data_IF_930649496061
#
_entry.id   IF_930649496061
#
_cell.length_a   1.000
_cell.length_b   1.000
_cell.length_c   1.000
_cell.angle_alpha   90.00
_cell.angle_beta   90.00
_cell.angle_gamma   90.00
#
_symmetry.space_group_name_H-M   'P 1'
#
loop_
_entity.id
_entity.type
_entity.pdbx_description
1 polymer ?
#
# COMPACT_ATOMS: atom_id res chain seq x y z
N UNK A 1 -0.57 -0.17 21.72
CA UNK A 1 -1.11 -0.25 20.15
C UNK A 1 -2.13 -1.17 19.68
N UNK A 2 -2.89 -1.78 21.02
CA UNK A 2 -3.36 -3.28 21.33
C UNK A 2 -5.12 -3.19 19.95
N UNK A 3 -5.45 -2.00 19.82
CA UNK A 3 -7.06 -1.72 19.49
C UNK A 3 -6.84 -0.31 18.03
N UNK A 4 -5.46 -0.27 17.20
CA UNK A 4 -5.29 0.45 16.39
C UNK A 4 -6.16 -0.50 15.04
N UNK A 5 -6.88 0.06 14.73
CA UNK A 5 -7.93 -0.85 13.67
C UNK A 5 -7.15 -0.62 11.74
N UNK A 6 -7.00 0.80 11.86
CA UNK A 6 -6.81 2.04 10.26
C UNK A 6 -5.43 2.77 10.68
N UNK A 7 -4.33 2.43 9.71
CA UNK A 7 -3.07 3.86 10.18
C UNK A 7 -3.18 4.31 8.39
N UNK A 8 -3.22 5.33 8.61
CA UNK A 8 -3.28 6.10 7.75
C UNK A 8 -1.26 6.83 7.24
N UNK A 9 -0.73 6.02 6.60
CA UNK A 9 0.59 6.87 6.36
C UNK A 9 0.51 7.65 4.80
N UNK A 10 -0.47 7.62 4.37
CA UNK A 10 -0.49 8.31 2.62
C UNK A 10 0.29 9.69 3.11
N UNK A 11 0.85 10.29 1.72
CA UNK A 11 1.14 11.44 1.55
C UNK A 11 2.44 11.93 2.08
N UNK A 12 3.48 10.64 2.53
CA UNK A 12 4.46 10.81 2.91
C UNK A 12 5.38 10.57 1.93
N UNK A 13 6.72 10.43 2.77
CA UNK A 13 8.23 10.45 1.49
C UNK A 13 8.81 9.29 1.80
N UNK A 14 7.83 8.24 2.94
CA UNK A 14 8.02 6.66 3.08
C UNK A 14 9.07 5.99 1.59
N UNK A 15 10.61 5.69 2.28
CA UNK A 15 11.36 4.73 1.13
C UNK A 15 11.15 3.36 1.68
N UNK A 16 10.78 2.96 2.56
CA UNK A 16 10.40 1.52 3.39
C UNK A 16 9.24 1.20 4.53
N UNK A 17 9.30 0.46 4.41
CA UNK A 17 8.24 -0.32 5.76
C UNK A 17 8.46 -1.65 6.06
N UNK A 18 8.14 -2.01 7.11
CA UNK A 18 8.41 -3.41 7.59
C UNK A 18 7.09 -3.24 8.42
N UNK A 19 6.31 -4.48 7.90
CA UNK A 19 5.02 -5.38 8.73
C UNK A 19 5.01 -6.10 9.23
N UNK A 20 6.17 -7.22 8.91
CA UNK A 20 6.58 -8.46 9.88
C UNK A 20 6.90 -8.42 11.31
N UNK A 21 6.57 -7.44 11.70
CA UNK A 21 6.92 -7.35 13.30
C UNK A 21 6.47 -7.98 14.59
N UNK A 22 7.22 -8.06 15.35
CA UNK A 22 6.55 -8.84 16.60
C UNK A 22 5.59 -7.67 17.77
N UNK A 23 5.38 -6.83 16.85
CA UNK A 23 4.75 -5.29 17.44
C UNK A 23 3.65 -4.55 16.55
N UNK A 24 3.47 -5.81 15.39
CA UNK A 24 2.68 -5.78 14.60
C UNK A 24 0.99 -5.10 15.51
N UNK A 25 0.34 -4.24 15.09
CA UNK A 25 -1.00 -4.21 15.72
C UNK A 25 -1.70 -5.11 15.27
N UNK A 26 -2.24 -6.38 16.58
CA UNK A 26 -2.68 -7.46 15.91
C UNK A 26 -4.27 -7.48 15.39
N UNK A 27 -5.09 -6.17 15.73
CA UNK A 27 -6.38 -5.94 14.91
C UNK A 27 -5.93 -5.06 13.99
N UNK A 28 -5.17 -4.90 13.63
CA UNK A 28 -4.90 -3.78 12.23
C UNK A 28 -5.80 -4.27 11.42
N UNK A 29 -7.03 -3.92 10.42
CA UNK A 29 -7.63 -3.93 9.36
C UNK A 29 -7.02 -3.26 8.10
N UNK A 30 -6.89 -2.37 8.52
CA UNK A 30 -6.30 -1.47 6.79
C UNK A 30 -5.25 -0.72 7.40
N UNK A 31 -4.12 -0.88 6.36
CA UNK A 31 -2.72 0.31 5.84
C UNK A 31 -3.21 1.09 4.76
N UNK A 32 -3.21 2.52 4.27
CA UNK A 32 -3.13 2.96 3.71
C UNK A 32 -1.38 3.63 3.78
N UNK A 33 -0.91 3.39 2.70
CA UNK A 33 0.57 4.02 2.47
C UNK A 33 0.63 4.58 0.76
N UNK A 34 -0.61 5.01 0.25
CA UNK A 34 -0.54 5.79 -0.72
C UNK A 34 0.13 6.57 -1.26
N UNK A 35 1.38 7.16 -2.25
CA UNK A 35 1.92 8.42 -2.27
C UNK A 35 2.92 8.23 -1.57
N UNK A 36 3.48 7.24 -1.48
CA UNK A 36 4.63 7.04 -1.13
C UNK A 36 5.97 7.19 -2.03
N UNK A 37 7.68 6.99 -1.55
CA UNK A 37 8.14 6.56 -2.89
C UNK A 37 8.85 4.98 -2.25
N UNK A 38 7.94 3.91 -2.21
CA UNK A 38 8.36 2.95 -1.65
C UNK A 38 8.46 2.04 -2.99
N UNK A 39 9.77 1.37 -2.82
CA UNK A 39 10.13 0.72 -3.85
C UNK A 39 10.00 -0.65 -3.97
N UNK A 40 9.13 -1.56 -2.57
CA UNK A 40 9.38 -2.60 -2.39
C UNK A 40 8.45 -2.91 -1.22
N UNK A 41 7.85 -3.93 -1.21
CA UNK A 41 6.85 -4.36 -0.36
C UNK A 41 6.96 -5.79 0.33
N UNK A 42 7.39 -6.34 1.58
CA UNK A 42 7.30 -7.03 2.23
C UNK A 42 6.01 -7.73 2.61
N UNK A 43 4.96 -8.63 2.60
CA UNK A 43 3.59 -9.12 2.49
C UNK A 43 4.01 -10.68 2.99
N UNK A 44 4.74 -11.04 2.80
CA UNK A 44 4.97 -12.75 3.23
C UNK A 44 4.65 -13.21 4.62
N UNK A 45 4.72 -12.41 5.48
CA UNK A 45 3.81 -12.64 6.39
C UNK A 45 3.36 -11.49 7.40
N UNK A 46 1.93 -11.77 7.41
CA UNK A 46 0.97 -10.38 8.56
C UNK A 46 0.66 -10.97 9.69
N UNK A 47 0.68 -10.53 11.18
CA UNK A 47 0.44 -11.16 12.51
C UNK A 47 -0.79 -10.65 12.63
N UNK A 48 -1.62 -10.37 11.61
CA UNK A 48 -2.97 -9.40 11.87
C UNK A 48 -3.79 -10.82 11.55
N UNK A 49 -5.48 -10.70 11.42
CA UNK A 49 -5.77 -11.87 11.08
C UNK A 49 -6.74 -11.83 9.53
N UNK A 50 -6.59 -10.17 9.44
CA UNK A 50 -7.31 -9.96 8.26
C UNK A 50 -6.68 -8.42 7.79
N UNK A 51 -6.37 -8.26 6.48
CA UNK A 51 -5.22 -6.86 6.17
C UNK A 51 -5.65 -6.77 5.14
N UNK A 52 -6.28 -5.15 4.75
CA UNK A 52 -6.46 -4.83 3.12
C UNK A 52 -4.91 -3.95 3.83
N UNK A 53 -4.38 -3.86 2.30
CA UNK A 53 -3.01 -3.45 1.79
C UNK A 53 -3.19 -2.09 1.03
N UNK A 54 -3.14 -1.34 1.28
CA UNK A 54 -3.27 0.46 -0.06
C UNK A 54 -1.93 1.16 -0.35
N UNK A 55 -1.36 0.79 -1.25
CA UNK A 55 0.18 1.03 -2.00
C UNK A 55 -0.05 2.12 -3.11
N UNK A 56 -1.27 2.30 -3.50
CA UNK A 56 -1.22 2.92 -5.23
C UNK A 56 -0.30 4.02 -4.92
N UNK A 57 0.42 4.28 -6.29
CA UNK A 57 1.27 5.93 -6.55
C UNK A 57 2.55 5.74 -5.59
N UNK A 58 3.18 4.30 -5.18
CA UNK A 58 4.45 4.09 -4.84
C UNK A 58 5.42 3.65 -6.12
N UNK A 59 7.10 3.55 -5.92
CA UNK A 59 7.88 3.08 -6.95
C UNK A 59 7.72 1.30 -7.46
N UNK A 60 6.62 0.95 -6.90
CA UNK A 60 7.16 -0.67 -6.46
C UNK A 60 7.69 -1.68 -8.24
N UNK A 61 8.36 -1.88 -7.99
CA UNK A 61 8.78 -2.43 -9.31
C UNK A 61 8.33 -3.84 -9.86
N UNK A 62 8.90 -4.34 -8.27
CA UNK A 62 8.28 -6.18 -8.49
C UNK A 62 7.59 -6.50 -7.26
N UNK A 63 6.77 -7.31 -7.42
CA UNK A 63 6.21 -8.07 -5.87
C UNK A 63 5.89 -9.37 -6.23
N UNK A 64 5.95 -10.34 -5.22
CA UNK A 64 5.69 -11.35 -5.52
C UNK A 64 4.22 -12.58 -5.17
N UNK A 65 3.52 -12.27 -5.83
CA UNK A 65 1.89 -13.05 -5.45
C UNK A 65 1.76 -14.19 -4.51
N UNK A 66 2.36 -15.06 -5.08
CA UNK A 66 2.61 -16.31 -4.57
C UNK A 66 3.25 -16.18 -3.14
N UNK A 67 4.25 -15.32 -2.80
CA UNK A 67 4.88 -15.38 -1.03
C UNK A 67 3.73 -13.95 -0.43
N UNK A 68 2.79 -14.28 -0.80
CA UNK A 68 2.17 -13.32 0.28
C UNK A 68 1.12 -13.78 1.42
N UNK A 69 1.28 -13.19 2.68
CA UNK A 69 0.43 -13.82 3.39
C UNK A 69 -1.17 -14.11 2.97
N UNK A 70 -1.85 -15.23 3.69
CA UNK A 70 -3.15 -15.73 3.46
C UNK A 70 -4.24 -14.33 4.73
N UNK A 71 -3.64 -13.55 5.01
CA UNK A 71 -4.14 -12.60 5.66
C UNK A 71 -4.42 -11.22 5.16
N UNK A 72 -3.29 -11.24 4.30
CA UNK A 72 -4.20 -10.17 3.12
C UNK A 72 -4.95 -10.41 2.22
N UNK A 73 -6.39 -9.53 2.78
CA UNK A 73 -7.26 -10.44 2.29
C UNK A 73 -7.32 -9.10 0.88
N UNK A 74 -6.99 -7.60 0.93
CA UNK A 74 -6.98 -6.81 -0.36
C UNK A 74 -5.42 -6.56 -0.61
N UNK A 75 -5.33 -6.29 -1.92
CA UNK A 75 -4.24 -5.46 -2.32
C UNK A 75 -4.76 -4.44 -3.23
N UNK A 76 -4.08 -2.83 -3.20
CA UNK A 76 -4.53 -2.17 -4.49
C UNK A 76 -2.86 -1.55 -4.46
N UNK A 77 -2.28 -1.39 -5.90
CA UNK A 77 -0.85 -1.10 -6.63
C UNK A 77 -0.98 -0.15 -7.36
N UNK A 78 -2.15 0.07 -8.32
CA UNK A 78 -2.58 0.62 -8.77
C UNK A 78 -1.39 1.95 -9.27
N UNK A 79 -0.70 2.62 -10.41
CA UNK A 79 0.11 3.91 -9.90
C UNK A 79 1.51 3.45 -9.71
N UNK A 80 1.86 2.26 -9.60
CA UNK A 80 2.69 1.49 -9.06
C UNK A 80 3.76 1.00 -10.63
N UNK A 81 4.85 0.70 -11.07
CA UNK A 81 5.96 0.63 -12.29
C UNK A 81 5.18 -1.20 -12.18
N UNK A 82 4.79 -2.21 -11.24
CA UNK A 82 3.97 -3.48 -11.62
C UNK A 82 2.34 -3.26 -10.65
N UNK A 83 1.45 -3.77 -11.20
CA UNK A 83 0.10 -3.41 -10.14
C UNK A 83 -0.25 -5.21 -10.42
N UNK A 84 -0.30 -5.52 -9.09
CA UNK A 84 -0.26 -7.05 -8.74
C UNK A 84 -1.90 -6.92 -7.63
N UNK A 85 -2.57 -5.78 -8.10
CA UNK A 85 -3.69 -6.14 -7.39
C UNK A 85 -4.94 -6.71 -7.19
N UNK A 86 -5.48 -7.05 -6.07
CA UNK A 86 -6.75 -8.17 -5.68
C UNK A 86 -7.33 -7.37 -4.85
N UNK A 87 -8.89 -7.79 -5.28
CA UNK A 87 -9.88 -7.18 -3.99
C UNK A 87 -11.04 -8.41 -3.31
N UNK A 88 -9.88 -9.56 -3.64
CA UNK A 88 -10.20 -10.84 -2.47
C UNK A 88 -9.46 -11.89 -2.45
N UNK A 89 -9.46 -13.11 -1.88
CA UNK A 89 -8.54 -14.12 -2.06
C UNK A 89 -8.86 -15.05 -3.14
N UNK A 90 -10.18 -15.13 -3.57
CA UNK A 90 -10.63 -15.43 -5.04
C UNK A 90 -10.21 -15.10 -5.80
N UNK A 91 -9.75 -13.78 -5.82
CA UNK A 91 -9.69 -12.79 -7.32
C UNK A 91 -7.60 -13.00 -7.07
N UNK A 92 -6.84 -13.00 -5.91
CA UNK A 92 -5.61 -13.35 -5.48
C UNK A 92 -5.23 -14.70 -6.75
N UNK A 93 -6.31 -15.63 -6.24
CA UNK A 93 -5.73 -16.71 -6.83
C UNK A 93 -5.75 -16.74 -8.81
N UNK A 94 -6.22 -16.01 -9.27
CA UNK A 94 -6.31 -15.61 -10.74
C UNK A 94 -5.54 -14.44 -11.08
N UNK A 95 -4.93 -13.41 -9.92
CA UNK A 95 -4.32 -12.71 -10.40
C UNK A 95 -2.76 -12.49 -10.75
N UNK A 96 -2.61 -11.74 -12.17
CA UNK A 96 -1.35 -11.45 -12.46
C UNK A 96 -0.92 -10.45 -12.09
N UNK A 97 0.78 -10.26 -12.53
CA UNK A 97 1.13 -8.87 -12.08
C UNK A 97 1.14 -8.14 -13.83
N UNK A 98 0.62 -6.87 -13.55
CA UNK A 98 0.87 -6.33 -14.86
C UNK A 98 1.79 -5.08 -14.51
N UNK A 99 2.53 -4.76 -15.60
CA UNK A 99 3.57 -3.99 -15.87
C UNK A 99 2.96 -2.72 -17.28
N UNK A 100 3.36 -1.45 -16.15
CA UNK A 100 2.60 -0.18 -17.11
C UNK A 100 3.42 1.07 -17.07
N UNK A 101 3.90 1.54 -17.82
CA UNK A 101 4.23 2.54 -18.08
C UNK A 101 3.50 3.62 -17.45
N UNK A 102 1.94 3.86 -17.53
CA UNK A 102 0.90 4.66 -18.31
C UNK A 102 0.81 4.47 -15.91
N UNK A 103 1.37 4.01 -15.37
CA UNK A 103 1.24 3.95 -13.96
C UNK A 103 1.93 5.22 -13.62
N UNK A 104 3.43 5.62 -13.64
CA UNK A 104 4.13 6.83 -13.51
C UNK A 104 3.25 7.83 -13.42
N UNK A 105 2.66 8.16 -14.89
CA UNK A 105 2.02 9.23 -15.14
C UNK A 105 0.77 9.43 -14.30
N UNK A 106 -0.11 8.25 -13.56
CA UNK A 106 -1.13 8.87 -12.60
C UNK A 106 -0.13 8.80 -11.31
N UNK A 107 0.90 8.20 -10.49
CA UNK A 107 1.49 8.46 -10.08
C UNK A 107 1.74 10.66 -9.84
N UNK A 108 2.19 10.98 -10.53
CA UNK A 108 2.46 12.25 -11.01
C UNK A 108 1.48 13.33 -10.56
N UNK A 109 0.63 13.09 -11.03
CA UNK A 109 -0.88 13.28 -10.90
C UNK A 109 -1.37 13.54 -9.18
N UNK A 110 -1.41 12.40 -8.15
CA UNK A 110 -1.77 11.92 -7.08
C UNK A 110 -0.77 12.93 -6.23
N UNK A 111 0.51 12.42 -6.42
CA UNK A 111 1.64 13.44 -5.56
C UNK A 111 1.44 14.83 -5.48
N UNK A 112 0.59 15.80 -6.58
CA UNK A 112 0.19 17.13 -7.16
C UNK A 112 -1.08 16.81 -6.08
N UNK A 113 -1.92 16.53 -6.10
CA UNK A 113 -2.95 16.40 -4.73
C UNK A 113 -2.59 16.56 -3.51
N UNK A 114 -1.59 15.43 -3.42
CA UNK A 114 -1.23 15.40 -1.80
C UNK A 114 -0.31 16.59 -1.29
N UNK A 115 0.19 17.57 -2.26
CA UNK A 115 1.00 18.41 -2.07
C UNK A 115 0.02 19.51 -1.74
N UNK A 116 -0.82 19.78 -2.23
CA UNK A 116 -2.07 21.06 -2.12
C UNK A 116 -2.91 20.75 -1.33
N UNK A 117 -2.93 19.43 -0.09
CA UNK A 117 -3.78 19.28 0.68
C UNK A 117 -2.97 19.85 1.88
N UNK A 118 -1.71 19.08 1.48
CA UNK A 118 -0.63 19.73 2.69
C UNK A 118 -0.39 21.06 2.83
N UNK A 119 -0.45 22.04 1.73
CA UNK A 119 -0.67 23.43 1.91
C UNK A 119 -1.94 23.81 2.49
N UNK A 120 -3.09 23.27 1.99
CA UNK A 120 -4.50 23.48 3.02
C UNK A 120 -4.35 23.53 4.55
N UNK A 121 -3.84 22.38 4.90
CA UNK A 121 -3.68 21.95 5.74
C UNK A 121 -2.80 22.98 7.14
N UNK A 122 -1.66 23.64 6.36
CA UNK A 122 -1.04 24.50 7.25
C UNK A 122 -1.41 26.13 6.11
N UNK A 123 -2.76 26.00 5.86
CA UNK A 123 -3.49 28.09 6.14
C UNK A 123 -4.27 27.71 6.80
N UNK A 124 -4.50 26.69 7.70
CA UNK A 124 -5.42 26.70 8.85
C UNK A 124 -4.78 26.70 10.20
N UNK A 125 -3.58 28.45 11.05
CA UNK A 125 -3.53 28.18 11.78
C UNK A 125 -3.00 29.77 11.63
#
# INVERSE_FOLDING_TARGET
MNNLTWLELQCNQLTEITLNSARFPAKLELIDIRTNNLTSLDISFIPAQALDVNVEYNLISRFDVNNTSQNVTSLRMLGNPVDCSWSSLLDRSYSGCNRSDASIRLRDHHVKLCNTDHLRKNLFY
#
